data_IF_903077339454
#
_entry.id   IF_903077339454
#
_cell.length_a   1.000
_cell.length_b   1.000
_cell.length_c   1.000
_cell.angle_alpha   90.00
_cell.angle_beta   90.00
_cell.angle_gamma   90.00
#
_symmetry.space_group_name_H-M   'P 1'
#
loop_
_entity.id
_entity.type
_entity.pdbx_description
1 polymer ?
#
# COMPACT_ATOMS: atom_id res chain seq x y z
N UNK A 1 16.94 -3.35 22.34
CA UNK A 1 16.45 -4.04 21.25
C UNK A 1 17.04 -4.83 20.75
N UNK A 2 17.01 -6.00 20.61
CA UNK A 2 17.56 -7.14 20.33
C UNK A 2 17.11 -7.72 19.73
N UNK A 3 17.84 -8.69 18.77
CA UNK A 3 17.27 -10.03 17.61
C UNK A 3 16.17 -11.02 17.76
N UNK A 4 16.05 -11.38 18.86
CA UNK A 4 15.38 -12.38 19.41
C UNK A 4 15.46 -12.71 20.35
N UNK A 5 14.05 -13.74 21.23
CA UNK A 5 13.92 -14.04 22.93
C UNK A 5 14.78 -14.53 23.43
N UNK A 6 15.81 -15.35 23.32
CA UNK A 6 16.43 -15.80 23.87
C UNK A 6 18.29 -14.65 24.29
N UNK A 7 18.08 -13.31 23.10
CA UNK A 7 19.22 -12.49 23.36
C UNK A 7 18.27 -11.75 24.69
N UNK A 8 17.12 -11.33 24.56
CA UNK A 8 16.33 -11.12 25.31
C UNK A 8 16.25 -11.32 27.16
N UNK A 9 15.97 -12.39 26.89
CA UNK A 9 16.07 -12.92 28.26
C UNK A 9 17.82 -13.03 28.97
N UNK A 10 18.37 -13.23 27.97
CA UNK A 10 20.26 -12.91 28.34
C UNK A 10 20.72 -11.77 28.83
N UNK A 11 20.02 -10.38 28.46
CA UNK A 11 20.29 -9.32 28.66
C UNK A 11 18.83 -8.47 29.73
N UNK A 12 18.36 -8.96 29.73
CA UNK A 12 17.25 -8.89 30.94
C UNK A 12 17.37 -9.22 32.29
N UNK A 13 18.05 -10.65 32.23
CA UNK A 13 18.62 -11.38 33.42
C UNK A 13 19.75 -10.99 33.70
N UNK A 14 20.47 -10.17 33.35
CA UNK A 14 21.82 -9.84 33.26
C UNK A 14 21.78 -8.00 33.94
N UNK A 15 20.77 -7.61 33.55
CA UNK A 15 20.16 -6.36 34.29
C UNK A 15 19.42 -5.87 35.12
N UNK A 16 20.13 -6.10 36.51
CA UNK A 16 19.64 -6.09 37.63
C UNK A 16 18.32 -5.20 37.99
N UNK A 17 17.50 -5.93 37.54
CA UNK A 17 15.59 -5.49 37.63
C UNK A 17 15.47 -4.00 37.03
N UNK A 18 16.23 -3.49 36.06
CA UNK A 18 15.94 -2.35 35.40
C UNK A 18 15.90 -2.17 33.82
N UNK A 19 16.22 -3.74 33.42
CA UNK A 19 16.30 -3.07 32.32
C UNK A 19 14.91 -3.73 31.08
N UNK A 20 14.60 -3.74 30.09
CA UNK A 20 13.75 -4.11 29.33
C UNK A 20 14.23 -3.95 27.85
N UNK A 21 14.05 -5.60 27.42
CA UNK A 21 14.47 -5.55 25.78
C UNK A 21 12.87 -5.69 24.98
N UNK A 22 13.38 -5.39 23.86
CA UNK A 22 12.19 -5.58 22.91
C UNK A 22 13.17 -6.58 21.73
N UNK A 23 12.48 -7.74 21.56
CA UNK A 23 12.80 -8.50 19.60
C UNK A 23 12.75 -7.38 18.86
N UNK A 24 13.13 -7.86 17.72
CA UNK A 24 12.76 -7.44 16.22
C UNK A 24 11.04 -7.98 15.37
N UNK A 25 11.10 -9.41 16.62
CA UNK A 25 9.58 -9.42 16.04
C UNK A 25 8.47 -8.96 16.98
N UNK A 26 8.75 -7.78 18.12
CA UNK A 26 8.01 -6.83 18.87
C UNK A 26 8.08 -7.49 20.13
N UNK A 27 8.51 -8.19 20.72
CA UNK A 27 7.90 -8.99 22.27
C UNK A 27 8.93 -8.11 22.90
N UNK A 28 8.07 -7.99 23.95
CA UNK A 28 8.77 -6.47 24.84
C UNK A 28 8.86 -8.07 26.59
N UNK A 29 10.02 -7.72 26.77
CA UNK A 29 10.41 -8.57 28.38
C UNK A 29 11.11 -7.55 29.43
N UNK A 30 10.76 -8.02 30.11
CA UNK A 30 10.91 -6.88 31.58
C UNK A 30 11.55 -8.15 32.50
N UNK A 31 12.06 -7.85 33.64
CA UNK A 31 12.78 -8.62 34.79
C UNK A 31 11.33 -9.61 35.10
N UNK A 32 10.13 -8.88 35.40
CA UNK A 32 8.82 -9.24 35.69
C UNK A 32 7.35 -9.70 34.79
N UNK A 33 7.78 -9.25 33.46
CA UNK A 33 6.77 -9.25 32.92
C UNK A 33 7.09 -9.82 31.16
N UNK A 34 6.47 -10.49 30.82
CA UNK A 34 6.81 -10.36 29.22
C UNK A 34 5.45 -9.86 28.15
N UNK A 35 5.37 -9.29 27.40
CA UNK A 35 4.07 -8.66 26.56
C UNK A 35 4.86 -9.16 24.95
N UNK A 36 4.08 -10.60 24.65
CA UNK A 36 3.97 -10.28 23.22
C UNK A 36 2.95 -10.50 22.70
N UNK A 37 2.64 -9.98 21.31
CA UNK A 37 1.62 -9.36 20.48
C UNK A 37 1.17 -10.34 19.63
N UNK A 38 0.70 -11.41 18.88
CA UNK A 38 -0.06 -11.51 17.70
C UNK A 38 1.04 -11.84 16.34
N UNK A 39 1.40 -12.69 16.72
CA UNK A 39 2.07 -13.70 15.87
C UNK A 39 0.94 -14.06 14.45
N UNK A 40 -0.10 -13.24 14.07
CA UNK A 40 -1.17 -13.99 13.19
C UNK A 40 -2.31 -12.19 12.38
N UNK A 41 -1.84 -11.31 12.93
CA UNK A 41 -2.87 -9.99 12.55
C UNK A 41 -1.61 -9.49 12.34
N UNK A 42 -1.75 -8.45 11.23
CA UNK A 42 -1.00 -6.89 10.37
C UNK A 42 -0.41 -6.24 11.63
N UNK A 43 0.40 -5.99 12.23
CA UNK A 43 0.57 -4.67 12.78
C UNK A 43 -0.05 -3.49 12.21
N UNK A 44 -0.41 -2.53 13.29
CA UNK A 44 -0.91 -0.97 12.77
C UNK A 44 -0.47 -0.17 11.63
N UNK A 45 1.29 -0.45 11.76
CA UNK A 45 2.29 0.06 10.99
C UNK A 45 2.18 -0.59 9.94
N UNK A 46 1.68 -2.25 9.32
CA UNK A 46 1.92 -2.75 8.57
C UNK A 46 0.69 -2.14 7.55
N UNK A 47 -0.85 -2.47 8.35
CA UNK A 47 -1.73 -2.32 7.84
C UNK A 47 -2.15 -0.90 7.18
N UNK A 48 -1.37 0.33 8.11
CA UNK A 48 -1.20 1.28 7.50
C UNK A 48 -0.08 1.25 5.92
N UNK A 49 0.92 1.14 6.04
CA UNK A 49 1.51 0.77 5.03
C UNK A 49 0.99 0.17 3.51
N UNK A 50 -0.04 -0.80 4.19
CA UNK A 50 -0.91 -1.33 2.94
C UNK A 50 -1.53 -0.57 2.49
N UNK A 51 -2.45 0.42 3.50
CA UNK A 51 -3.32 1.26 2.99
C UNK A 51 -2.53 2.34 2.26
N UNK A 52 -1.70 2.81 2.23
CA UNK A 52 -0.99 3.42 1.87
C UNK A 52 -0.27 3.66 0.20
N UNK A 53 0.20 2.01 0.27
CA UNK A 53 0.37 1.07 -1.00
C UNK A 53 -1.14 1.32 -2.25
N UNK A 54 -1.89 0.68 -1.52
CA UNK A 54 -3.52 0.57 -2.21
C UNK A 54 -3.68 2.10 -2.33
N UNK A 55 -3.64 3.44 -1.65
CA UNK A 55 -4.07 4.64 -2.03
C UNK A 55 -2.72 5.48 -3.60
N UNK A 56 -1.89 4.54 -3.27
CA UNK A 56 -1.19 4.94 -4.44
C UNK A 56 -1.28 4.49 -5.44
N UNK A 57 -1.70 3.19 -5.46
CA UNK A 57 -2.23 1.95 -6.87
C UNK A 57 -3.43 2.82 -7.17
N UNK A 58 -4.33 3.33 -6.77
CA UNK A 58 -5.65 4.17 -6.95
C UNK A 58 -5.63 5.44 -7.50
N UNK A 59 -4.44 6.09 -7.28
CA UNK A 59 -4.33 7.38 -7.52
C UNK A 59 -3.76 7.05 -9.00
N UNK A 60 -2.67 6.42 -9.66
CA UNK A 60 -2.37 5.71 -10.81
C UNK A 60 -3.48 5.06 -12.06
N UNK A 61 -4.33 4.43 -10.72
CA UNK A 61 -5.39 4.20 -11.98
C UNK A 61 -6.54 5.20 -12.04
N UNK A 62 -7.00 5.91 -11.18
CA UNK A 62 -7.09 7.56 -11.65
C UNK A 62 -7.08 7.87 -12.98
N UNK A 63 -5.50 8.24 -12.80
CA UNK A 63 -5.07 9.13 -14.10
C UNK A 63 -5.13 8.20 -15.32
N UNK A 64 -4.84 6.89 -15.50
CA UNK A 64 -4.82 6.24 -16.73
C UNK A 64 -6.80 6.03 -17.21
N UNK A 65 -7.30 6.44 -16.39
CA UNK A 65 -8.60 6.29 -16.73
C UNK A 65 -8.87 7.42 -16.93
N UNK A 66 -8.53 8.68 -16.58
CA UNK A 66 -8.61 10.10 -17.23
C UNK A 66 -8.54 10.08 -18.83
N UNK A 67 -6.76 9.47 -18.64
CA UNK A 67 -6.25 9.35 -20.19
C UNK A 67 -6.78 8.71 -20.98
N UNK A 68 -7.72 7.53 -20.72
CA UNK A 68 -8.27 6.64 -21.55
C UNK A 68 -10.16 7.16 -21.72
N UNK A 69 -10.23 8.02 -21.06
CA UNK A 69 -11.32 8.44 -21.32
C UNK A 69 -11.06 9.87 -22.24
N UNK A 70 -10.33 10.28 -22.24
CA UNK A 70 -9.67 11.49 -23.24
C UNK A 70 -9.80 11.40 -24.39
N UNK A 71 -8.99 10.11 -25.13
CA UNK A 71 -8.60 9.32 -25.50
C UNK A 71 -9.72 8.56 -26.65
N UNK A 72 -11.01 7.73 -25.64
CA UNK A 72 -12.36 7.89 -26.01
C UNK A 72 -13.41 8.95 -26.65
N UNK A 73 -13.13 9.93 -26.20
CA UNK A 73 -13.78 11.72 -26.56
C UNK A 73 -13.51 11.44 -27.75
N UNK A 74 -11.82 11.69 -27.76
CA UNK A 74 -11.77 12.06 -28.85
C UNK A 74 -12.06 11.20 -30.73
N UNK A 75 -11.29 10.02 -29.85
CA UNK A 75 -12.06 9.10 -31.12
C UNK A 75 -13.62 8.90 -31.18
N UNK A 76 -14.82 9.31 -30.54
CA UNK A 76 -15.64 9.18 -30.82
C UNK A 76 -15.80 10.63 -31.73
N UNK A 77 -15.25 12.04 -31.49
CA UNK A 77 -15.24 13.01 -32.41
C UNK A 77 -14.76 13.01 -33.68
N UNK A 78 -13.34 12.14 -34.04
CA UNK A 78 -13.01 11.82 -35.31
C UNK A 78 -13.95 11.14 -35.89
N UNK A 79 -14.90 9.94 -35.32
CA UNK A 79 -15.62 9.05 -36.33
C UNK A 79 -16.90 10.09 -36.83
N UNK A 80 -16.89 10.87 -35.52
CA UNK A 80 -18.47 11.56 -35.96
C UNK A 80 -17.78 12.72 -37.28
N UNK A 81 -16.74 13.09 -37.55
CA UNK A 81 -16.54 14.46 -38.79
C UNK A 81 -15.96 13.77 -39.79
N UNK A 82 -15.71 12.02 -39.79
CA UNK A 82 -15.71 11.50 -40.74
C UNK A 82 -16.90 10.84 -41.42
N UNK A 83 -18.16 10.37 -40.60
CA UNK A 83 -18.99 10.17 -41.26
C UNK A 83 -19.57 11.28 -41.51
N UNK A 84 -19.89 12.65 -41.20
CA UNK A 84 -20.06 14.05 -41.84
C UNK A 84 -19.29 13.58 -43.07
N UNK A 85 -18.14 14.02 -43.26
CA UNK A 85 -16.95 13.73 -44.27
C UNK A 85 -17.92 12.80 -45.52
N UNK A 86 -18.37 11.55 -45.22
CA UNK A 86 -18.79 10.44 -46.27
C UNK A 86 -19.81 10.64 -46.58
N UNK A 87 -20.98 11.21 -46.04
CA UNK A 87 -22.16 12.12 -46.18
C UNK A 87 -22.35 13.13 -47.39
N UNK A 88 -21.41 14.27 -47.29
CA UNK A 88 -20.92 15.03 -47.72
C UNK A 88 -20.42 14.94 -49.39
N UNK A 89 -19.44 13.54 -49.46
CA UNK A 89 -19.20 13.18 -50.40
C UNK A 89 -20.32 12.07 -51.42
N UNK A 90 -20.99 11.39 -50.54
CA UNK A 90 -22.13 10.85 -51.18
C UNK A 90 -23.03 11.89 -51.94
N UNK A 91 -23.65 13.40 -51.34
CA UNK A 91 -24.47 14.34 -51.59
C UNK A 91 -23.96 14.63 -53.43
N UNK A 92 -22.21 14.45 -53.37
CA UNK A 92 -21.45 15.12 -54.51
C UNK A 92 -21.37 14.21 -55.75
N UNK A 93 -21.96 12.88 -55.53
CA UNK A 93 -21.78 12.15 -56.60
C UNK A 93 -23.50 11.82 -57.54
#
# INVERSE_FOLDING_TARGET
VVEGLSEAETVVGAGDGAVVAVTRDGDVLGPHFAHGGSAGAPSLLEAQAQVDEAAAELAVLDTRCEELAAAQRDAVRLRAEQATRTEELAERR
#
